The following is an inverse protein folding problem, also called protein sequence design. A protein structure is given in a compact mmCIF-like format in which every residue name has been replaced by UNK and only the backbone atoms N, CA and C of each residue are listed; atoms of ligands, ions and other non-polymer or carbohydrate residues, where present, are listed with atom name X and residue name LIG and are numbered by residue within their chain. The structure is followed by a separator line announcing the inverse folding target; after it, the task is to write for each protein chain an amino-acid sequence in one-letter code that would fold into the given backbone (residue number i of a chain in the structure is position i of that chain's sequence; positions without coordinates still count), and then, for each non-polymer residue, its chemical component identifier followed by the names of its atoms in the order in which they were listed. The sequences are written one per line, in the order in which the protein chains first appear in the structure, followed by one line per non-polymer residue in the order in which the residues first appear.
data_IF_899927085332
#
_entry.id   IF_899927085332
#
_cell.length_a   1.000
_cell.length_b   1.000
_cell.length_c   1.000
_cell.angle_alpha   90.00
_cell.angle_beta   90.00
_cell.angle_gamma   90.00
#
_symmetry.space_group_name_H-M   'P 1'
#
loop_
_entity.id
_entity.type
_entity.pdbx_description
1 polymer ?
#
# COMPACT_ATOMS: atom_id res chain seq x y z
N UNK A 1 2.89 7.90 7.93
CA UNK A 1 3.79 7.95 7.13
C UNK A 1 5.42 6.66 6.94
N UNK A 2 4.42 5.40 7.24
CA UNK A 2 6.01 4.30 7.22
C UNK A 2 5.47 3.05 6.47
N UNK A 3 4.18 3.64 5.81
CA UNK A 3 3.91 1.69 4.83
C UNK A 3 5.09 1.72 4.12
N UNK A 4 5.75 0.54 3.92
CA UNK A 4 6.61 -0.13 3.05
C UNK A 4 5.44 -0.36 1.39
N UNK A 5 6.13 -0.45 0.68
CA UNK A 5 5.75 -1.06 -0.83
C UNK A 5 6.13 -2.93 -0.68
N UNK A 6 4.90 -3.13 -1.33
CA UNK A 6 5.37 -4.60 -1.45
C UNK A 6 4.35 -4.96 -3.51
N UNK A 7 4.99 -5.54 -3.60
CA UNK A 7 4.60 -6.13 -5.01
C UNK A 7 3.21 -6.88 -5.47
N UNK A 8 2.87 -7.36 -3.95
CA UNK A 8 1.55 -8.19 -3.09
C UNK A 8 1.19 -7.45 -2.14
N UNK A 9 0.97 -6.02 -2.52
CA UNK A 9 0.14 -4.95 -0.95
C UNK A 9 -0.93 -5.71 -0.50
N UNK A 10 -0.91 -5.65 0.58
CA UNK A 10 -2.43 -6.22 1.81
C UNK A 10 -3.25 -4.99 1.84
N UNK A 11 -2.79 -3.83 1.44
CA UNK A 11 -3.53 -2.81 1.40
C UNK A 11 -3.93 -1.74 0.06
N UNK A 12 -4.40 -0.76 -0.24
CA UNK A 12 -4.59 -0.28 -1.19
C UNK A 12 -4.20 1.98 -1.09
N UNK A 13 -4.03 2.18 -1.44
CA UNK A 13 -4.81 3.48 -1.50
C UNK A 13 -5.99 4.04 -2.31
N UNK A 14 -6.97 4.51 -1.51
CA UNK A 14 -8.45 5.04 -1.74
C UNK A 14 -8.76 6.42 -1.63
N UNK A 15 -9.00 7.15 -2.76
CA UNK A 15 -9.55 8.31 -2.92
C UNK A 15 -10.89 8.78 -1.54
N UNK A 16 -11.14 8.89 -0.99
CA UNK A 16 -12.51 9.51 -0.28
C UNK A 16 -12.87 10.92 -1.03
N UNK A 17 -13.87 11.74 -1.52
CA UNK A 17 -14.20 12.75 -1.58
C UNK A 17 -15.03 13.07 -0.05
N UNK A 18 -13.98 14.03 0.42
CA UNK A 18 -14.74 14.84 1.14
C UNK A 18 -15.06 16.25 1.62
N UNK A 19 -16.32 16.63 0.83
CA UNK A 19 -17.17 18.00 0.14
C UNK A 19 -16.04 18.63 -1.11
N UNK A 20 -15.54 19.59 -0.81
CA UNK A 20 -14.14 20.01 -1.52
C UNK A 20 -12.75 19.69 -1.79
N UNK A 21 -12.60 18.69 -0.45
CA UNK A 21 -11.33 17.94 -0.22
C UNK A 21 -11.08 16.55 -0.77
N UNK A 22 -10.25 16.40 -1.44
CA UNK A 22 -10.04 15.08 -1.71
C UNK A 22 -9.12 14.32 -0.63
N UNK A 23 -9.51 13.37 0.02
CA UNK A 23 -8.42 12.58 0.94
C UNK A 23 -8.52 11.14 0.39
N UNK A 24 -6.71 10.47 0.92
CA UNK A 24 -6.40 9.40 0.22
C UNK A 24 -6.41 9.09 1.86
N UNK A 25 -6.67 7.91 1.57
CA UNK A 25 -6.79 6.69 2.70
C UNK A 25 -6.43 5.73 2.48
N UNK A 26 -5.96 4.75 3.46
CA UNK A 26 -5.36 3.34 3.22
C UNK A 26 -6.56 2.24 3.56
N UNK A 27 -6.56 1.26 2.56
CA UNK A 27 -7.79 0.31 3.21
C UNK A 27 -7.14 -0.79 2.79
N UNK A 28 -7.31 -2.24 3.60
CA UNK A 28 -6.99 -3.10 3.38
C UNK A 28 -7.96 -4.02 2.84
N UNK A 29 -7.02 -4.65 2.17
CA UNK A 29 -7.73 -5.70 0.68
C UNK A 29 -8.39 -7.12 1.13
N UNK A 30 -7.53 -7.13 2.38
CA UNK A 30 -7.56 -8.82 2.91
C UNK A 30 -7.30 -8.16 4.53
N UNK A 31 -7.34 -9.94 5.64
CA UNK A 31 -7.73 -9.81 6.84
C UNK A 31 -6.14 -9.77 7.04
N UNK A 32 -5.79 -8.81 7.65
CA UNK A 32 -4.36 -8.21 8.24
C UNK A 32 -4.38 -8.83 9.92
N UNK A 33 -3.80 -10.21 9.76
CA UNK A 33 -3.29 -10.91 11.09
C UNK A 33 -2.45 -9.66 11.65
N UNK A 34 -2.52 -9.60 13.92
CA UNK A 34 -2.06 -8.73 14.52
C UNK A 34 0.04 -9.02 14.11
N UNK A 35 0.36 -8.10 14.09
CA UNK A 35 2.12 -8.45 13.89
C UNK A 35 2.60 -8.01 12.28
N UNK A 36 1.64 -8.51 11.60
CA UNK A 36 1.73 -8.43 10.03
C UNK A 36 2.03 -6.77 10.02
N UNK A 37 2.93 -6.38 8.48
CA UNK A 37 3.21 -5.55 8.01
C UNK A 37 2.19 -4.79 7.30
N UNK A 38 1.93 -3.57 7.34
CA UNK A 38 0.98 -2.91 6.32
C UNK A 38 1.87 -2.47 5.25
N UNK A 39 1.59 -3.47 3.97
CA UNK A 39 2.09 -2.43 3.20
C UNK A 39 1.52 -2.21 1.88
N UNK A 40 1.99 -1.19 0.85
CA UNK A 40 1.23 -0.57 -0.26
C UNK A 40 1.64 -0.79 -1.41
N UNK A 41 0.97 -0.69 -2.51
CA UNK A 41 1.30 -0.75 -3.79
C UNK A 41 1.92 0.81 -4.11
N UNK A 42 3.26 0.97 -4.69
CA UNK A 42 3.80 2.26 -4.94
C UNK A 42 3.84 2.23 -6.58
N UNK A 43 3.69 1.58 -7.10
CA UNK A 43 3.14 1.64 -8.88
C UNK A 43 4.23 0.76 -9.67
N UNK A 44 5.18 0.89 -10.89
CA UNK A 44 6.03 0.29 -11.15
C UNK A 44 7.09 1.31 -11.41
N UNK A 45 6.75 2.77 -11.20
CA UNK A 45 7.91 3.46 -10.96
C UNK A 45 8.61 4.06 -10.03
N UNK A 46 9.46 3.18 -9.33
CA UNK A 46 10.04 3.04 -8.21
C UNK A 46 11.33 3.42 -8.05
N UNK A 47 11.97 4.84 -7.17
CA UNK A 47 13.15 4.98 -7.10
C UNK A 47 14.28 4.74 -6.36
N UNK A 48 13.66 3.79 -5.82
CA UNK A 48 14.52 2.37 -5.17
C UNK A 48 14.55 1.24 -5.69
N UNK A 49 15.35 -0.20 -5.66
CA UNK A 49 15.41 -1.26 -5.78
C UNK A 49 14.28 -2.03 -4.99
N UNK A 50 13.18 -2.43 -4.91
CA UNK A 50 12.35 -3.22 -4.10
C UNK A 50 12.58 -3.99 -3.54
N UNK A 51 12.43 -4.70 -1.80
CA UNK A 51 12.88 -5.44 -1.47
C UNK A 51 11.74 -6.26 -0.92
N UNK A 52 10.52 -6.64 -1.22
CA UNK A 52 9.98 -7.30 -0.86
C UNK A 52 9.35 -8.72 -0.57
N UNK A 53 10.31 -9.07 -1.36
CA UNK A 53 9.96 -10.56 -1.56
C UNK A 53 9.23 -11.25 -2.37
N UNK A 54 8.05 -10.64 -2.64
CA UNK A 54 7.70 -11.20 -4.18
C UNK A 54 7.64 -12.22 -4.52
N UNK A 55 7.19 -13.10 -5.02
CA UNK A 55 8.02 -13.93 -6.46
C UNK A 55 7.74 -12.99 -7.38
N UNK A 56 6.51 -12.11 -7.91
CA UNK A 56 6.77 -11.35 -9.24
C UNK A 56 7.22 -10.32 -8.74
N UNK A 57 8.52 -10.33 -7.98
CA UNK A 57 8.71 -9.08 -7.42
C UNK A 57 9.88 -8.05 -8.43
#
# INVERSE_FOLDING_TARGET
RFMNHSCEANCKFYEVQNRRFVTVVVVAMEDIGAGSEVTVDYGDELWFTCLCGSEDC
#
